data_IF_067675190105
#
_entry.id   IF_067675190105
#
_cell.length_a   1.000
_cell.length_b   1.000
_cell.length_c   1.000
_cell.angle_alpha   90.00
_cell.angle_beta   90.00
_cell.angle_gamma   90.00
#
_symmetry.space_group_name_H-M   'P 1'
#
loop_
_entity.id
_entity.type
_entity.pdbx_description
1 polymer ?
#
# COMPACT_ATOMS: atom_id res chain seq x y z
N UNK A 1 -26.54 8.75 -2.22
CA UNK A 1 -25.32 8.86 -3.30
C UNK A 1 -24.15 9.27 -2.12
N UNK A 2 -23.81 8.29 -2.21
CA UNK A 2 -22.34 8.40 -0.82
C UNK A 2 -21.04 9.24 -1.22
N UNK A 3 -20.12 9.96 -1.04
CA UNK A 3 -19.13 10.78 -1.54
C UNK A 3 -17.83 10.30 -2.37
N UNK A 4 -18.07 10.54 -3.04
CA UNK A 4 -16.85 10.15 -4.29
C UNK A 4 -15.47 9.89 -4.18
N UNK A 5 -14.60 8.95 -3.94
CA UNK A 5 -12.94 9.35 -4.40
C UNK A 5 -12.68 10.73 -4.82
N UNK A 6 -12.94 11.01 -5.91
CA UNK A 6 -13.05 12.65 -6.38
C UNK A 6 -13.30 13.65 -5.32
N UNK A 7 -14.02 13.50 -4.61
CA UNK A 7 -15.01 14.74 -3.85
C UNK A 7 -14.29 14.34 -2.32
N UNK A 8 -13.93 13.06 -2.04
CA UNK A 8 -13.23 13.05 -0.95
C UNK A 8 -11.63 13.85 -0.62
N UNK A 9 -11.45 14.00 -2.59
CA UNK A 9 -9.95 14.57 -2.11
C UNK A 9 -9.85 15.75 -2.62
N UNK A 10 -10.78 16.41 -3.09
CA UNK A 10 -10.99 18.31 -3.28
C UNK A 10 -11.44 18.58 -1.96
N UNK A 11 -12.35 17.92 -0.42
CA UNK A 11 -12.47 18.15 0.30
C UNK A 11 -11.60 18.51 1.20
N UNK A 12 -10.26 18.95 1.04
CA UNK A 12 -9.28 18.41 1.83
C UNK A 12 -8.95 17.98 3.44
N UNK A 13 -9.52 17.01 3.62
CA UNK A 13 -10.02 16.54 4.88
C UNK A 13 -8.55 15.90 5.25
N UNK A 14 -7.89 16.14 6.20
CA UNK A 14 -6.68 16.07 6.99
C UNK A 14 -6.47 14.33 6.39
N UNK A 15 -5.00 14.06 6.34
CA UNK A 15 -4.46 12.56 5.66
C UNK A 15 -4.84 11.65 6.08
N UNK A 16 -5.25 11.62 7.40
CA UNK A 16 -6.00 10.43 8.09
C UNK A 16 -7.05 10.34 8.14
N UNK A 17 -8.17 11.58 8.39
CA UNK A 17 -9.54 11.74 8.10
C UNK A 17 -9.91 10.52 6.50
N UNK A 18 -9.22 11.55 5.86
CA UNK A 18 -9.39 11.21 4.35
C UNK A 18 -9.07 9.33 3.88
N UNK A 19 -7.97 9.21 4.79
CA UNK A 19 -7.71 7.74 4.90
C UNK A 19 -9.13 6.60 5.66
N UNK A 20 -9.11 7.09 6.15
CA UNK A 20 -10.66 6.67 7.59
C UNK A 20 -12.03 6.70 6.32
N UNK A 21 -12.16 7.79 5.65
CA UNK A 21 -13.25 7.85 4.47
C UNK A 21 -13.02 7.30 3.69
N UNK A 22 -12.11 7.00 2.99
CA UNK A 22 -11.80 6.07 2.02
C UNK A 22 -11.57 4.15 2.45
N UNK A 23 -11.07 3.91 3.83
CA UNK A 23 -11.69 2.55 4.10
C UNK A 23 -13.71 2.81 4.39
N UNK A 24 -13.77 3.54 5.01
CA UNK A 24 -15.35 3.52 5.35
C UNK A 24 -16.22 3.35 4.14
N UNK A 25 -15.55 3.77 3.30
CA UNK A 25 -16.67 3.60 1.70
C UNK A 25 -16.38 2.81 1.20
N UNK A 26 -14.97 1.83 1.27
CA UNK A 26 -14.85 0.57 0.75
C UNK A 26 -15.54 -0.63 1.32
N UNK A 27 -15.42 -0.77 3.03
CA UNK A 27 -15.92 -1.65 3.57
C UNK A 27 -17.53 -1.49 3.44
N UNK A 28 -17.95 -0.07 3.72
CA UNK A 28 -19.41 -0.12 2.76
C UNK A 28 -19.98 -0.59 1.61
N UNK A 29 -19.18 -0.53 0.19
CA UNK A 29 -19.24 -1.22 -0.91
C UNK A 29 -18.91 -2.19 -1.04
N UNK A 30 -18.21 -2.91 -0.38
CA UNK A 30 -18.23 -4.69 -0.29
C UNK A 30 -18.55 -5.20 0.21
N UNK A 31 -19.89 -4.72 1.36
CA UNK A 31 -21.25 -5.29 2.70
C UNK A 31 -22.32 -5.32 1.29
N UNK A 32 -22.65 -4.02 0.32
CA UNK A 32 -23.68 -3.73 0.04
C UNK A 32 -23.53 -5.22 -1.50
N UNK A 33 -22.15 -5.41 -1.98
CA UNK A 33 -21.72 -6.15 -3.23
C UNK A 33 -21.91 -7.83 -2.24
N UNK A 34 -21.67 -8.00 -1.06
CA UNK A 34 -21.81 -9.26 -0.45
C UNK A 34 -23.58 -9.11 -0.37
N UNK A 35 -24.67 -8.58 -0.27
CA UNK A 35 -25.70 -8.68 0.02
C UNK A 35 -26.78 -9.54 -1.14
N UNK A 36 -25.82 -8.89 -2.35
CA UNK A 36 -26.51 -9.47 -4.11
C UNK A 36 -25.89 -10.75 -4.38
N UNK A 37 -24.66 -11.26 -3.26
CA UNK A 37 -24.31 -12.45 -3.79
C UNK A 37 -24.86 -14.23 -3.23
N UNK A 38 -24.91 -14.86 -3.62
CA UNK A 38 -25.61 -16.57 -3.27
C UNK A 38 -24.27 -16.57 -2.48
N UNK A 39 -24.56 -17.72 -1.60
CA UNK A 39 -23.54 -18.31 -0.66
C UNK A 39 -22.28 -18.69 -1.06
N UNK A 40 -22.06 -19.46 -2.25
CA UNK A 40 -21.21 -19.93 -2.62
C UNK A 40 -20.04 -18.48 -3.58
N UNK A 41 -20.68 -17.79 -3.94
CA UNK A 41 -20.37 -16.54 -4.44
C UNK A 41 -19.64 -15.90 -3.08
N UNK A 42 -20.08 -15.56 -2.20
CA UNK A 42 -19.96 -14.64 -0.55
C UNK A 42 -18.53 -15.49 -0.24
N UNK A 43 -18.55 -17.02 -0.41
CA UNK A 43 -17.17 -17.55 -0.27
C UNK A 43 -15.98 -17.11 -1.07
N UNK A 44 -16.59 -17.37 -2.49
CA UNK A 44 -15.02 -16.59 -3.47
C UNK A 44 -14.78 -15.63 -2.92
N UNK A 45 -16.17 -14.14 -3.07
CA UNK A 45 -15.40 -13.24 -2.92
C UNK A 45 -14.78 -12.74 -1.59
N UNK A 46 -15.02 -13.43 -0.36
CA UNK A 46 -14.14 -12.97 0.37
C UNK A 46 -12.59 -13.85 0.22
N UNK A 47 -12.41 -14.92 -0.49
CA UNK A 47 -11.15 -15.21 -0.55
C UNK A 47 -11.02 -13.98 -1.95
N UNK A 48 -10.95 -13.69 -2.74
CA UNK A 48 -10.39 -12.71 -3.23
C UNK A 48 -10.27 -11.53 -2.75
N UNK A 49 -10.97 -11.14 -2.01
CA UNK A 49 -10.84 -10.09 -1.20
C UNK A 49 -9.86 -9.93 -0.02
N UNK A 50 -9.69 -11.34 0.49
CA UNK A 50 -8.68 -11.69 1.36
C UNK A 50 -6.94 -11.62 0.99
N UNK A 51 -6.74 -12.28 -0.55
CA UNK A 51 -5.46 -11.91 -1.32
C UNK A 51 -5.46 -10.93 -2.11
N UNK A 52 -6.49 -9.78 -2.11
CA UNK A 52 -6.34 -8.66 -2.71
C UNK A 52 -5.68 -7.50 -1.18
N UNK A 53 -6.44 -8.23 -0.24
CA UNK A 53 -5.67 -7.30 0.80
C UNK A 53 -4.28 -7.74 1.33
N UNK A 54 -3.91 -8.80 1.20
CA UNK A 54 -2.58 -9.33 0.92
C UNK A 54 -1.57 -8.87 0.40
N UNK A 55 -1.72 -8.35 -1.14
CA UNK A 55 -1.65 -7.82 -1.57
C UNK A 55 -1.28 -6.30 -1.90
N UNK A 56 -1.45 -5.67 -0.90
CA UNK A 56 -2.09 -4.60 -0.24
C UNK A 56 -0.47 -3.50 -0.11
N UNK A 57 -0.38 -2.70 -1.30
CA UNK A 57 0.47 -1.48 -1.42
C UNK A 57 1.26 -1.01 0.17
N UNK A 58 1.96 -1.10 0.63
CA UNK A 58 2.87 -0.91 1.82
C UNK A 58 3.30 0.25 1.75
N UNK A 59 3.62 1.28 2.30
CA UNK A 59 4.41 2.16 2.39
C UNK A 59 5.86 1.97 3.12
N UNK A 60 6.66 1.69 2.58
CA UNK A 60 8.33 1.83 2.91
C UNK A 60 9.39 1.76 2.66
N UNK A 61 10.58 2.68 3.47
CA UNK A 61 11.54 3.44 3.17
C UNK A 61 12.62 2.01 2.42
N UNK A 62 13.28 2.51 1.50
CA UNK A 62 14.84 2.08 1.11
C UNK A 62 15.73 3.60 1.49
N UNK A 63 17.10 2.96 1.58
CA UNK A 63 18.22 4.29 2.13
C UNK A 63 19.63 4.17 0.89
N UNK A 64 19.47 5.41 0.35
CA UNK A 64 20.50 5.89 -0.02
C UNK A 64 21.53 6.33 0.43
N UNK A 65 22.58 6.00 -0.37
CA UNK A 65 24.09 6.88 0.50
C UNK A 65 23.58 8.42 -0.58
N UNK A 66 23.73 9.56 0.55
CA UNK A 66 24.29 10.95 -0.55
C UNK A 66 25.15 11.70 0.44
N UNK A 67 25.96 12.15 -0.15
CA UNK A 67 26.71 12.91 0.51
C UNK A 67 28.05 11.69 2.02
N UNK A 68 28.23 10.62 1.50
CA UNK A 68 28.41 9.59 2.55
C UNK A 68 27.42 9.52 3.59
N UNK A 69 26.28 10.08 4.00
CA UNK A 69 24.97 9.57 4.71
C UNK A 69 24.12 9.19 4.14
N UNK A 70 23.69 7.89 5.25
CA UNK A 70 22.09 7.50 4.60
C UNK A 70 20.71 8.32 4.52
N UNK A 71 20.31 8.75 3.71
CA UNK A 71 19.02 9.40 3.20
C UNK A 71 18.00 8.42 2.98
N UNK A 72 16.77 8.36 3.50
CA UNK A 72 15.51 7.62 3.69
C UNK A 72 14.75 8.05 1.85
N UNK A 73 14.54 7.00 1.45
CA UNK A 73 13.71 7.60 0.55
C UNK A 73 12.36 6.70 0.79
N UNK A 74 11.16 7.15 0.32
CA UNK A 74 10.01 6.76 1.17
C UNK A 74 9.15 6.20 -0.68
N UNK A 75 8.71 4.61 -0.68
CA UNK A 75 8.07 4.20 -1.58
C UNK A 75 7.07 3.49 -1.08
N UNK A 76 6.40 3.24 -2.13
CA UNK A 76 5.20 2.15 -2.07
C UNK A 76 5.66 1.16 -2.59
N UNK A 77 5.71 -0.15 -1.63
CA UNK A 77 5.58 -1.28 -2.56
C UNK A 77 4.69 -1.84 -2.33
N UNK A 78 4.69 -3.03 -3.46
CA UNK A 78 3.48 -4.38 -3.89
C UNK A 78 3.93 -5.39 -3.31
N UNK A 79 4.04 -7.00 -3.82
CA UNK A 79 3.93 -7.66 -3.87
C UNK A 79 5.54 -8.28 -3.53
N UNK A 80 5.61 -9.90 -2.61
CA UNK A 80 6.99 -9.71 -2.21
C UNK A 80 7.01 -11.31 -1.87
N UNK A 81 7.99 -12.01 -2.57
CA UNK A 81 8.71 -13.26 -1.95
C UNK A 81 9.54 -13.66 -1.02
N UNK A 82 9.62 -12.97 -0.10
CA UNK A 82 11.00 -12.59 0.80
C UNK A 82 12.35 -12.23 0.42
N UNK A 83 12.21 -12.64 -1.36
CA UNK A 83 13.99 -11.88 -1.36
C UNK A 83 13.69 -10.27 -2.41
N UNK A 84 12.44 -10.41 -3.09
CA UNK A 84 12.60 -9.31 -4.04
C UNK A 84 10.98 -8.56 -3.66
N UNK A 85 11.31 -7.68 -3.67
CA UNK A 85 9.91 -6.94 -3.62
C UNK A 85 9.38 -5.77 -5.13
N UNK A 86 8.10 -5.96 -4.98
CA UNK A 86 7.60 -5.20 -6.38
C UNK A 86 7.76 -3.36 -5.57
N UNK A 87 8.49 -2.60 -6.44
CA UNK A 87 8.50 -0.88 -6.61
C UNK A 87 7.20 -0.40 -7.11
N UNK A 88 6.22 -0.06 -7.12
CA UNK A 88 4.88 0.52 -7.46
C UNK A 88 5.10 1.95 -7.65
N UNK A 89 5.90 2.68 -6.78
CA UNK A 89 5.52 4.09 -6.70
C UNK A 89 7.14 4.69 -5.71
N UNK A 90 7.23 5.52 -6.02
CA UNK A 90 8.37 6.38 -5.51
C UNK A 90 9.40 7.03 -6.07
N UNK A 91 10.22 8.18 -6.02
CA UNK A 91 10.86 9.09 -6.52
C UNK A 91 12.63 8.29 -6.27
N UNK A 92 12.46 6.50 -7.21
CA UNK A 92 13.89 6.05 -7.79
C UNK A 92 13.87 5.56 -8.69
N UNK A 93 14.97 5.54 -9.29
CA UNK A 93 15.49 5.13 -10.49
C UNK A 93 16.23 3.93 -10.89
N UNK A 94 16.18 2.90 -11.91
CA UNK A 94 17.46 2.19 -12.22
C UNK A 94 18.41 2.53 -12.35
N UNK A 95 19.38 1.41 -11.49
CA UNK A 95 20.50 1.40 -10.99
C UNK A 95 20.93 2.54 -10.02
N UNK A 96 19.71 3.06 -8.99
CA UNK A 96 20.18 3.49 -7.85
C UNK A 96 20.64 2.33 -7.03
N UNK A 97 21.71 2.82 -6.39
CA UNK A 97 22.55 1.73 -5.37
C UNK A 97 21.50 2.09 -3.95
N UNK A 98 21.50 1.30 -3.77
CA UNK A 98 20.55 1.29 -2.36
C UNK A 98 21.91 0.40 -0.32
N UNK A 99 20.87 0.75 -0.05
CA UNK A 99 21.19 -0.04 1.60
C UNK A 99 20.90 -0.81 1.88
N UNK A 100 21.17 -2.41 1.54
CA UNK A 100 20.89 -3.75 1.98
C UNK A 100 21.06 -4.06 3.32
N UNK A 101 21.74 -3.53 4.20
CA UNK A 101 22.64 -3.56 5.48
C UNK A 101 23.60 -2.97 5.95
N UNK A 102 23.64 -3.49 7.15
CA UNK A 102 25.13 -3.10 8.06
C UNK A 102 26.01 -4.04 8.16
N UNK A 103 26.92 -3.72 7.94
CA UNK A 103 28.65 -4.85 7.94
C UNK A 103 28.87 -4.38 10.01
N UNK A 104 28.79 -5.35 10.57
CA UNK A 104 29.06 -4.65 11.82
C UNK A 104 30.39 -5.44 12.07
N UNK A 105 31.29 -4.51 11.05
CA UNK A 105 32.70 -5.16 11.03
C UNK A 105 33.74 -4.33 12.32
N UNK A 106 33.41 -5.10 13.52
CA UNK A 106 34.53 -4.54 14.56
C UNK A 106 33.96 -4.72 15.81
N UNK A 107 34.31 -5.77 16.61
CA UNK A 107 34.69 -6.08 17.45
C UNK A 107 36.13 -7.48 17.83
#
# INVERSE_FOLDING_TARGET
MGPSIRGLREAGTGSDEFREAIRQLRTQAAQRVAQLLESDQKKRYRLMRAEAKSGSYRQENVWVLDGGKPVALGLTVGISDGTYTEIVRGDIAQGTQVIVGLSLDGS
#
